data_IF_067581584438
#
_entry.id   IF_067581584438
#
_cell.length_a   1.000
_cell.length_b   1.000
_cell.length_c   1.000
_cell.angle_alpha   90.00
_cell.angle_beta   90.00
_cell.angle_gamma   90.00
#
_symmetry.space_group_name_H-M   'P 1'
#
loop_
_entity.id
_entity.type
_entity.pdbx_description
1 polymer ?
#
# COMPACT_ATOMS: atom_id res chain seq x y z
N UNK A 1 13.10 13.67 -22.00
CA UNK A 1 11.60 14.10 -20.47
C UNK A 1 10.56 15.25 -20.49
N UNK A 2 11.40 16.19 -20.72
CA UNK A 2 10.56 17.36 -20.83
C UNK A 2 9.34 17.88 -21.66
N UNK A 3 9.46 16.79 -23.70
CA UNK A 3 8.31 16.98 -24.29
C UNK A 3 7.24 16.21 -23.74
N UNK A 4 7.88 14.97 -23.08
CA UNK A 4 6.66 13.42 -23.07
C UNK A 4 5.60 14.66 -21.46
N UNK A 5 6.25 15.42 -20.43
CA UNK A 5 5.78 16.19 -19.55
C UNK A 5 4.76 16.99 -20.06
N UNK A 6 5.22 17.37 -21.23
CA UNK A 6 3.84 18.56 -21.65
C UNK A 6 2.58 17.90 -22.73
N UNK A 7 3.32 16.90 -23.26
CA UNK A 7 1.65 16.28 -23.84
C UNK A 7 1.46 15.64 -23.03
N UNK A 8 1.43 15.15 -21.54
CA UNK A 8 0.81 14.73 -20.54
C UNK A 8 -0.35 15.79 -20.21
N UNK A 9 0.06 16.77 -19.60
CA UNK A 9 -0.31 17.70 -19.83
C UNK A 9 -1.61 17.89 -20.35
N UNK A 10 -1.21 18.31 -21.52
CA UNK A 10 -2.56 18.82 -22.68
C UNK A 10 -3.11 17.92 -22.20
N UNK A 11 -3.35 16.51 -22.82
CA UNK A 11 -4.34 15.57 -22.83
C UNK A 11 -4.85 14.88 -21.17
N UNK A 12 -4.21 15.47 -20.26
CA UNK A 12 -5.27 16.33 -19.09
C UNK A 12 -5.73 17.11 -19.17
N UNK A 13 -5.16 18.04 -19.03
CA UNK A 13 -6.32 19.24 -19.43
C UNK A 13 -7.59 19.46 -20.76
N UNK A 14 -7.26 18.33 -21.17
CA UNK A 14 -8.24 18.30 -22.31
C UNK A 14 -9.44 17.40 -21.99
N UNK A 15 -9.02 16.67 -20.69
CA UNK A 15 -9.83 15.11 -20.25
C UNK A 15 -10.31 15.56 -19.20
N UNK A 16 -9.47 16.40 -18.33
CA UNK A 16 -10.64 16.61 -17.29
C UNK A 16 -12.08 17.27 -17.63
N UNK A 17 -12.09 18.06 -18.42
CA UNK A 17 -13.55 18.31 -18.56
C UNK A 17 -14.43 17.48 -18.85
N UNK A 18 -14.04 16.22 -19.26
CA UNK A 18 -14.79 15.14 -19.72
C UNK A 18 -14.95 14.16 -18.69
N UNK A 19 -14.02 13.45 -17.64
CA UNK A 19 -14.68 12.68 -16.38
C UNK A 19 -15.91 13.52 -15.45
N UNK A 20 -16.77 12.49 -15.66
CA UNK A 20 -18.27 12.53 -14.89
C UNK A 20 -18.52 11.81 -13.65
N UNK A 21 -17.69 10.52 -13.26
CA UNK A 21 -17.47 9.53 -12.16
C UNK A 21 -16.70 9.20 -11.77
N UNK A 22 -16.50 8.34 -10.31
CA UNK A 22 -15.04 7.38 -9.19
C UNK A 22 -14.57 6.43 -10.42
N UNK A 23 -15.72 5.85 -10.94
CA UNK A 23 -15.58 4.80 -12.11
C UNK A 23 -15.06 4.89 -13.30
N UNK A 24 -15.15 5.77 -13.85
CA UNK A 24 -14.56 6.73 -14.78
C UNK A 24 -13.03 6.70 -14.29
N UNK A 25 -12.68 7.57 -13.44
CA UNK A 25 -11.31 7.57 -12.76
C UNK A 25 -10.69 6.42 -12.57
N UNK A 26 -11.32 5.42 -11.94
CA UNK A 26 -10.69 4.14 -12.36
C UNK A 26 -10.35 3.83 -13.12
N UNK A 27 -11.27 3.23 -14.58
CA UNK A 27 -10.42 2.96 -15.07
C UNK A 27 -9.45 3.28 -16.31
N UNK A 28 -9.34 4.93 -15.99
CA UNK A 28 -8.70 5.70 -16.72
C UNK A 28 -7.00 5.60 -16.06
N UNK A 29 -7.61 5.61 -14.54
CA UNK A 29 -5.94 5.36 -13.75
C UNK A 29 -5.42 4.29 -14.26
N UNK A 30 -6.23 2.59 -14.49
CA UNK A 30 -5.64 1.83 -14.97
C UNK A 30 -5.49 1.31 -16.42
N UNK A 31 -5.40 2.16 -17.22
CA UNK A 31 -5.30 2.51 -18.80
C UNK A 31 -4.11 3.33 -18.69
N UNK A 32 -3.86 4.34 -17.50
CA UNK A 32 -3.10 4.90 -17.87
C UNK A 32 -1.44 4.56 -17.26
N UNK A 33 -1.53 3.57 -16.11
CA UNK A 33 -0.99 2.55 -15.75
C UNK A 33 -0.41 1.92 -16.66
N UNK A 34 -1.06 1.50 -17.34
CA UNK A 34 -0.67 0.41 -18.50
C UNK A 34 -0.13 0.74 -19.80
N UNK A 35 -0.28 2.14 -19.88
CA UNK A 35 0.64 3.07 -21.01
C UNK A 35 1.86 3.51 -20.28
N UNK A 36 2.26 3.40 -19.17
CA UNK A 36 3.26 4.20 -18.05
C UNK A 36 4.19 2.79 -17.85
N UNK A 37 3.84 1.72 -17.64
CA UNK A 37 3.88 0.46 -17.34
C UNK A 37 5.17 -0.32 -19.19
N UNK A 38 4.27 0.14 -20.38
CA UNK A 38 5.17 -0.22 -20.94
C UNK A 38 5.79 0.97 -21.52
N UNK A 39 5.90 2.36 -21.06
CA UNK A 39 7.19 2.74 -21.49
C UNK A 39 8.27 2.84 -20.50
N UNK A 40 7.96 1.87 -19.43
CA UNK A 40 8.90 1.49 -18.13
C UNK A 40 10.33 0.83 -18.61
N UNK A 41 11.16 1.32 -17.71
CA UNK A 41 12.77 0.44 -17.91
C UNK A 41 12.28 -0.58 -16.69
N UNK A 42 11.75 -0.79 -15.97
CA UNK A 42 11.69 -1.94 -14.93
C UNK A 42 10.09 -2.54 -14.71
N UNK A 43 9.62 -2.63 -15.93
CA UNK A 43 8.27 -3.24 -16.31
C UNK A 43 7.40 -4.29 -15.09
N UNK A 44 8.58 -5.17 -15.28
CA UNK A 44 8.44 -6.53 -14.21
C UNK A 44 8.54 -5.83 -12.73
N UNK A 45 8.89 -4.98 -11.96
CA UNK A 45 8.77 -4.40 -10.57
C UNK A 45 7.11 -3.86 -10.42
N UNK A 46 6.53 -3.23 -11.75
CA UNK A 46 5.79 -2.47 -12.22
C UNK A 46 4.05 -3.63 -11.80
N UNK A 47 4.56 -4.58 -12.66
CA UNK A 47 3.79 -5.42 -12.86
C UNK A 47 3.46 -6.34 -11.26
N UNK A 48 4.55 -6.75 -10.50
CA UNK A 48 4.41 -7.69 -9.62
C UNK A 48 3.97 -6.24 -8.61
N UNK A 49 4.47 -5.04 -8.39
CA UNK A 49 3.31 -4.45 -7.30
C UNK A 49 1.87 -3.66 -7.39
N UNK A 50 1.55 -3.87 -9.01
CA UNK A 50 0.14 -4.29 -9.13
C UNK A 50 -0.20 -5.20 -8.69
N UNK A 51 0.15 -6.63 -9.26
CA UNK A 51 -0.30 -8.11 -9.25
C UNK A 51 -0.42 -7.79 -7.01
N UNK A 52 0.37 -7.72 -6.50
CA UNK A 52 0.79 -7.51 -5.19
C UNK A 52 -0.44 -7.00 -4.49
N UNK A 53 -0.52 -5.41 -4.90
CA UNK A 53 -1.55 -4.58 -4.49
C UNK A 53 -2.98 -5.43 -4.68
N UNK A 54 -3.28 -5.24 -5.94
CA UNK A 54 -4.53 -6.34 -5.85
C UNK A 54 -5.02 -7.46 -5.21
N UNK A 55 -3.64 -8.28 -5.01
CA UNK A 55 -3.79 -9.52 -4.12
C UNK A 55 -4.09 -8.65 -2.53
N UNK A 56 -3.32 -7.81 -2.00
CA UNK A 56 -3.38 -7.13 -0.79
C UNK A 56 -5.38 -6.71 -0.49
N UNK A 57 -5.58 -5.76 -1.69
CA UNK A 57 -7.20 -5.24 -1.71
C UNK A 57 -8.36 -6.56 -1.83
N UNK A 58 -7.83 -7.56 -2.08
CA UNK A 58 -8.56 -8.82 -1.99
C UNK A 58 -8.81 -9.57 -0.42
N UNK A 59 -7.51 -9.47 0.23
CA UNK A 59 -6.79 -9.64 1.63
C UNK A 59 -7.75 -9.45 2.71
N UNK A 60 -8.32 -8.08 2.38
CA UNK A 60 -8.98 -7.29 3.36
C UNK A 60 -9.72 -7.65 4.66
N UNK A 61 -9.96 -9.38 4.74
CA UNK A 61 -10.43 -9.97 5.63
C UNK A 61 -9.63 -10.07 6.69
N UNK A 62 -9.24 -9.56 7.70
CA UNK A 62 -8.84 -9.39 8.44
C UNK A 62 -9.56 -10.73 9.47
N UNK A 63 -9.28 -12.20 8.66
CA UNK A 63 -9.97 -13.50 9.89
C UNK A 63 -9.37 -14.21 10.92
N UNK A 64 -8.28 -13.39 11.42
CA UNK A 64 -7.17 -14.00 12.68
C UNK A 64 -7.69 -13.16 13.65
N UNK A 65 -8.51 -11.58 13.22
CA UNK A 65 -8.70 -11.02 14.65
C UNK A 65 -9.56 -11.62 16.08
N UNK A 66 -10.71 -11.83 15.54
CA UNK A 66 -11.46 -12.59 16.93
C UNK A 66 -10.74 -13.62 17.79
N UNK A 67 -9.47 -14.61 16.69
CA UNK A 67 -8.50 -15.19 18.03
C UNK A 67 -7.59 -14.08 18.18
N UNK A 68 -7.21 -12.93 18.26
CA UNK A 68 -5.99 -12.32 18.65
C UNK A 68 -6.96 -11.25 19.54
N UNK A 69 -8.03 -11.01 19.65
CA UNK A 69 -9.17 -10.79 20.41
C UNK A 69 -9.31 -11.48 21.54
N UNK A 70 -9.40 -12.61 21.48
CA UNK A 70 -9.44 -13.43 22.48
C UNK A 70 -8.38 -14.31 23.19
N UNK A 71 -7.39 -13.98 22.63
CA UNK A 71 -5.95 -14.33 23.25
C UNK A 71 -5.20 -14.10 24.03
N UNK A 72 -5.54 -12.40 23.83
CA UNK A 72 -4.77 -10.97 24.02
C UNK A 72 -5.48 -10.11 24.51
N UNK A 73 -6.83 -10.71 25.06
CA UNK A 73 -8.06 -9.74 25.57
C UNK A 73 -7.21 -8.66 26.81
N UNK A 74 -6.27 -8.76 27.89
CA UNK A 74 -5.98 -8.53 28.71
C UNK A 74 -4.99 -7.48 28.20
N UNK A 75 -3.67 -8.01 27.56
CA UNK A 75 -2.82 -7.06 26.65
C UNK A 75 -3.67 -6.14 25.88
N UNK A 76 -4.55 -5.78 25.09
CA UNK A 76 -5.83 -5.05 24.21
C UNK A 76 -5.92 -4.35 25.02
N UNK A 77 -6.95 -4.94 26.35
CA UNK A 77 -7.47 -3.83 27.62
C UNK A 77 -6.25 -2.69 27.71
N UNK A 78 -5.37 -3.60 28.30
CA UNK A 78 -3.82 -2.56 28.90
C UNK A 78 -3.34 -2.11 27.54
N UNK A 79 -3.64 -2.19 26.58
CA UNK A 79 -3.23 -1.44 25.11
C UNK A 79 -3.63 0.37 24.88
N UNK A 80 -5.04 0.21 25.99
CA UNK A 80 -6.21 1.41 26.26
C UNK A 80 -7.81 1.27 24.84
N UNK A 81 -7.99 0.97 25.38
CA UNK A 81 -9.72 0.61 25.08
C UNK A 81 -10.06 1.65 23.53
N UNK A 82 -9.38 2.33 23.48
CA UNK A 82 -9.66 3.07 22.16
C UNK A 82 -9.03 2.46 21.27
N UNK A 83 -8.21 1.60 20.89
CA UNK A 83 -7.16 1.09 20.34
C UNK A 83 -7.58 0.02 19.24
N UNK A 84 -8.93 -0.27 18.50
CA UNK A 84 -9.00 -1.66 17.74
C UNK A 84 -8.14 -1.49 16.53
N UNK A 85 -7.32 -3.23 16.86
CA UNK A 85 -6.37 -3.54 16.28
C UNK A 85 -7.33 -3.79 14.77
N UNK A 86 -8.40 -4.13 14.28
CA UNK A 86 -8.70 -4.26 12.97
C UNK A 86 -8.75 -2.73 12.25
N UNK A 87 -9.09 -1.82 13.35
CA UNK A 87 -9.02 -0.16 11.84
C UNK A 87 -7.52 -0.29 12.38
N UNK A 88 -6.10 -0.12 13.01
CA UNK A 88 -5.10 -0.62 13.12
C UNK A 88 -4.74 -1.15 11.95
N UNK A 89 -5.11 -2.01 11.99
CA UNK A 89 -4.77 -3.37 10.68
C UNK A 89 -4.86 -2.05 9.63
N UNK A 90 -6.38 -2.23 9.31
CA UNK A 90 -7.15 -1.57 7.98
C UNK A 90 -6.13 -0.13 7.52
N UNK A 91 -5.73 0.45 8.42
CA UNK A 91 -5.20 1.97 8.11
C UNK A 91 -3.66 1.76 7.85
N UNK A 92 -3.19 0.59 7.96
CA UNK A 92 -1.87 -0.11 7.85
C UNK A 92 -1.51 -0.23 6.28
N UNK A 93 -3.09 -1.38 5.92
CA UNK A 93 -3.32 -2.40 4.57
C UNK A 93 -3.48 -0.49 4.07
N UNK A 94 -4.48 0.21 4.36
CA UNK A 94 -4.66 1.73 3.15
C UNK A 94 -3.44 2.07 3.04
N UNK A 95 -2.75 2.50 3.77
CA UNK A 95 -1.28 2.96 3.51
C UNK A 95 -0.35 2.66 2.92
N UNK A 96 -0.12 1.45 2.60
CA UNK A 96 0.72 0.52 1.86
C UNK A 96 0.22 0.90 0.29
N UNK A 97 -1.17 0.37 0.27
CA UNK A 97 -2.43 0.93 -0.82
C UNK A 97 -2.12 2.10 -1.39
N UNK A 98 -2.34 3.43 -0.27
CA UNK A 98 -1.95 4.60 -1.15
C UNK A 98 -0.54 4.99 -1.54
N UNK A 99 0.33 4.62 -0.85
CA UNK A 99 1.76 4.88 -1.30
C UNK A 99 1.87 4.15 -2.42
N UNK A 100 1.54 3.00 -2.57
CA UNK A 100 1.94 2.16 -3.80
C UNK A 100 0.95 2.56 -4.83
N UNK A 101 0.12 3.51 -5.16
CA UNK A 101 -0.41 3.82 -5.94
C UNK A 101 -0.31 5.32 -6.50
N UNK A 102 0.54 5.78 -5.72
CA UNK A 102 1.08 6.84 -6.08
C UNK A 102 2.92 6.73 -6.91
N UNK A 103 3.33 5.61 -6.21
CA UNK A 103 4.06 5.13 -6.95
C UNK A 103 4.25 4.67 -8.23
N UNK A 104 3.02 3.43 -8.81
CA UNK A 104 2.46 3.17 -9.65
C UNK A 104 2.02 4.36 -10.33
N UNK A 105 1.70 5.88 -10.02
CA UNK A 105 1.06 6.88 -10.83
C UNK A 105 2.22 7.99 -11.29
N UNK A 106 3.51 7.56 -11.14
CA UNK A 106 4.75 8.48 -11.03
C UNK A 106 4.75 9.82 -10.27
N UNK A 107 3.83 9.46 -8.73
CA UNK A 107 3.85 10.55 -7.92
C UNK A 107 4.84 11.38 -7.21
N UNK A 108 5.33 12.34 -6.62
CA UNK A 108 5.98 12.20 -5.74
C UNK A 108 5.85 11.64 -4.40
N UNK A 109 6.71 10.99 -4.14
CA UNK A 109 6.79 10.35 -2.48
C UNK A 109 7.52 11.20 -1.55
N UNK A 110 6.92 11.82 -0.77
CA UNK A 110 7.34 12.60 0.38
C UNK A 110 8.51 12.04 1.15
N UNK A 111 8.69 12.44 1.70
CA UNK A 111 10.49 12.00 3.38
C UNK A 111 9.40 10.98 4.22
N UNK A 112 8.11 11.55 4.44
CA UNK A 112 7.91 11.13 5.30
C UNK A 112 6.75 9.66 4.95
N UNK A 113 6.45 9.57 4.00
CA UNK A 113 5.86 8.19 3.08
C UNK A 113 6.89 7.31 2.81
N UNK A 114 8.34 7.87 2.62
CA UNK A 114 9.86 7.04 2.65
C UNK A 114 10.16 6.61 3.87
N UNK A 115 10.19 7.22 4.81
CA UNK A 115 10.36 6.84 6.49
C UNK A 115 9.23 5.52 6.64
N UNK A 116 7.81 5.68 6.64
CA UNK A 116 7.17 4.78 6.80
C UNK A 116 6.89 3.63 6.43
N UNK A 117 7.73 3.57 4.98
CA UNK A 117 7.83 2.33 4.37
C UNK A 117 9.03 1.80 4.30
N UNK A 118 9.52 2.20 5.46
CA UNK A 118 11.14 1.40 6.22
C UNK A 118 10.26 0.93 7.88
N UNK A 119 9.32 0.96 8.21
CA UNK A 119 8.57 0.93 9.00
C UNK A 119 7.78 -0.56 8.86
N UNK A 120 7.85 -1.30 10.67
CA UNK A 120 6.41 -2.46 10.45
C UNK A 120 5.64 -2.37 10.93
N UNK A 121 4.43 -3.17 11.04
CA UNK A 121 3.11 -2.85 11.49
C UNK A 121 3.76 -2.24 12.89
N UNK A 122 4.34 -3.13 13.77
CA UNK A 122 4.63 -3.37 15.50
C UNK A 122 5.67 -2.15 15.61
N UNK A 123 6.31 -1.57 14.79
CA UNK A 123 6.60 0.19 14.81
C UNK A 123 6.03 1.22 14.84
N UNK A 124 4.51 1.03 13.79
CA UNK A 124 3.88 2.55 13.63
C UNK A 124 2.72 1.98 14.95
N UNK A 125 2.55 0.68 15.51
CA UNK A 125 1.57 0.39 16.39
C UNK A 125 2.41 -0.22 17.56
N UNK A 126 3.53 0.32 18.79
CA UNK A 126 4.25 -0.83 19.73
C UNK A 126 3.11 -0.98 20.57
N UNK A 127 2.14 -0.51 20.83
CA UNK A 127 1.09 -1.62 21.70
C UNK A 127 0.67 -3.18 21.96
N UNK A 128 0.75 -3.27 19.82
CA UNK A 128 0.77 -4.54 19.53
C UNK A 128 2.06 -5.61 19.61
N UNK A 129 3.48 -5.01 20.43
CA UNK A 129 4.56 -6.09 20.42
C UNK A 129 3.92 -7.26 21.03
N UNK A 130 2.89 -7.54 22.15
CA UNK A 130 2.83 -8.59 22.69
C UNK A 130 2.69 -9.29 21.24
N UNK A 131 2.31 -9.46 20.38
CA UNK A 131 1.77 -10.58 19.22
C UNK A 131 2.84 -10.40 18.24
N UNK A 132 3.80 -9.71 18.54
CA UNK A 132 4.97 -10.64 17.68
C UNK A 132 5.65 -11.33 17.45
N UNK A 133 5.81 -12.18 18.90
CA UNK A 133 6.19 -13.41 18.80
C UNK A 133 5.41 -14.76 18.34
N UNK A 134 4.03 -14.39 18.01
CA UNK A 134 2.77 -15.01 17.90
C UNK A 134 2.68 -15.27 16.59
N UNK A 135 3.08 -13.85 16.16
CA UNK A 135 2.23 -13.80 14.32
C UNK A 135 2.53 -15.06 13.51
N UNK A 136 3.44 -16.26 13.41
CA UNK A 136 2.86 -17.79 13.04
C UNK A 136 1.85 -18.30 13.03
N UNK A 137 1.17 -17.82 14.72
CA UNK A 137 -0.27 -18.23 15.05
C UNK A 137 -1.42 -17.85 14.31
N UNK A 138 -1.15 -17.37 13.56
CA UNK A 138 -2.24 -16.33 12.89
C UNK A 138 -1.99 -16.23 11.63
N UNK A 139 -2.00 -17.50 10.22
CA UNK A 139 -1.90 -17.69 9.36
C UNK A 139 -2.32 -16.70 8.03
N UNK A 140 -3.35 -16.10 8.60
CA UNK A 140 -3.88 -14.65 7.65
C UNK A 140 -3.24 -13.74 7.85
N UNK A 141 -3.56 -13.20 8.92
CA UNK A 141 -2.44 -11.71 9.78
C UNK A 141 -0.29 -12.20 8.86
N UNK A 142 -0.02 -13.49 9.34
CA UNK A 142 1.36 -13.60 8.86
C UNK A 142 1.82 -13.20 7.65
N UNK A 143 0.44 -14.24 6.83
CA UNK A 143 0.54 -13.72 5.06
C UNK A 143 0.56 -12.62 4.59
N UNK A 144 -0.85 -12.08 5.02
CA UNK A 144 -0.66 -10.50 4.68
C UNK A 144 0.38 -9.46 5.13
N UNK A 145 0.56 -9.32 6.32
CA UNK A 145 2.20 -8.80 6.65
C UNK A 145 3.15 -9.18 6.18
N UNK A 146 3.33 -10.33 5.79
CA UNK A 146 4.62 -10.76 4.91
C UNK A 146 4.24 -9.99 3.08
N UNK A 147 3.00 -10.10 3.26
CA UNK A 147 3.22 -9.56 1.56
C UNK A 147 3.20 -7.64 1.66
N UNK A 148 2.71 -7.52 2.40
CA UNK A 148 3.10 -5.91 3.10
C UNK A 148 4.13 -5.19 2.77
N UNK A 149 4.90 -6.04 3.69
CA UNK A 149 6.69 -6.03 3.72
C UNK A 149 7.44 -6.23 2.37
N UNK A 150 6.75 -7.38 1.58
CA UNK A 150 7.32 -7.48 0.36
C UNK A 150 7.44 -5.90 -0.72
N UNK A 151 5.66 -5.61 -0.37
CA UNK A 151 5.40 -4.36 -1.08
C UNK A 151 6.07 -2.84 -0.69
N UNK A 152 5.85 -2.48 0.27
CA UNK A 152 7.15 -1.95 1.09
C UNK A 152 8.24 -1.90 0.65
N UNK A 153 9.27 -2.97 0.48
CA UNK A 153 10.43 -2.78 0.10
C UNK A 153 10.50 -2.76 -1.36
N UNK A 154 9.71 -3.34 -2.23
CA UNK A 154 9.79 -2.80 -3.69
C UNK A 154 9.51 -1.30 -3.94
N UNK A 155 8.60 -0.94 -3.37
CA UNK A 155 8.27 0.30 -3.54
C UNK A 155 9.40 1.10 -3.05
N UNK A 156 10.49 0.70 -2.13
CA UNK A 156 11.78 1.58 -1.85
C UNK A 156 12.40 1.52 -2.82
N UNK A 157 13.30 -0.27 -3.08
CA UNK A 157 13.60 -0.61 -4.43
C UNK A 157 13.36 0.15 -5.01
N UNK A 158 12.19 0.65 -6.13
CA UNK A 158 11.92 1.34 -7.30
C UNK A 158 12.39 2.79 -7.05
N UNK A 159 11.32 3.42 -5.70
CA UNK A 159 12.25 4.73 -5.65
C UNK A 159 13.42 4.97 -5.60
N UNK A 160 14.56 4.03 -5.21
CA UNK A 160 15.61 4.19 -5.18
C UNK A 160 17.21 4.28 -6.38
N UNK A 161 15.95 3.13 -7.54
CA UNK A 161 16.65 3.36 -8.67
C UNK A 161 15.91 4.02 -9.67
N UNK A 162 15.28 4.46 -9.45
CA UNK A 162 14.56 6.16 -10.19
C UNK A 162 15.50 6.96 -10.04
N UNK A 163 16.32 7.16 -9.01
CA UNK A 163 16.68 8.49 -8.37
C UNK A 163 18.54 8.17 -8.86
N UNK A 164 19.03 7.56 -9.36
CA UNK A 164 20.46 6.69 -9.85
C UNK A 164 20.18 6.96 -11.30
#
# INVERSE_FOLDING_TARGET
MMKHLNQVRQIWEARNVTIKSAESYIVFSYEYVLRFVKAENQVNIVNQLLEWSQLLFDKKSFQDIERIEQRFENELIKADEEMDIEMNWDNYLQRTYYITGKVLAGRTINKEEIEWLKQSFFEDFPNYLFLLNYTKDYESFFQTNKLVQKIKMTNLYYLYIEKS
#
